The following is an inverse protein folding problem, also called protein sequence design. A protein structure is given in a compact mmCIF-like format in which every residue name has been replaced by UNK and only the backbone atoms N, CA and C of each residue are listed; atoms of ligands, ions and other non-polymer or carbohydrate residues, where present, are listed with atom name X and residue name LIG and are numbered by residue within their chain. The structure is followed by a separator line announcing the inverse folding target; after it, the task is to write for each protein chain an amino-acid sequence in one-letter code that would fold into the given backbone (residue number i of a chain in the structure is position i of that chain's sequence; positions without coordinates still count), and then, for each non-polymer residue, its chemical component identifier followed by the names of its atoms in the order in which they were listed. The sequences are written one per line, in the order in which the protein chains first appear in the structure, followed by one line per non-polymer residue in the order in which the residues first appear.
data_IF_287478642109
#
_entry.id   IF_287478642109
#
_cell.length_a   1.000
_cell.length_b   1.000
_cell.length_c   1.000
_cell.angle_alpha   90.00
_cell.angle_beta   90.00
_cell.angle_gamma   90.00
#
_symmetry.space_group_name_H-M   'P 1'
#
loop_
_entity.id
_entity.type
_entity.pdbx_description
1 polymer ?
#
# COMPACT_ATOMS: atom_id res chain seq x y z
N UNK A 1 -8.26 16.80 -6.63
CA UNK A 1 -6.74 16.25 -5.96
C UNK A 1 -6.33 14.85 -6.13
N UNK A 2 -6.87 14.32 -5.51
CA UNK A 2 -6.49 12.78 -5.70
C UNK A 2 -6.35 12.06 -6.77
N UNK A 3 -7.18 12.36 -8.24
CA UNK A 3 -6.66 12.01 -9.57
C UNK A 3 -5.88 12.47 -10.25
N UNK A 4 -4.41 13.62 -9.40
CA UNK A 4 -3.61 14.13 -9.77
C UNK A 4 -2.34 13.32 -9.22
N UNK A 5 -2.62 12.91 -8.12
CA UNK A 5 -1.43 12.04 -7.62
C UNK A 5 -1.87 10.63 -7.70
N UNK A 6 -2.30 10.02 -8.25
CA UNK A 6 -2.60 8.68 -8.84
C UNK A 6 -1.93 8.69 -10.02
N UNK A 7 -2.38 9.73 -10.82
CA UNK A 7 -1.71 10.40 -12.18
C UNK A 7 -0.07 10.43 -11.96
N UNK A 8 0.32 10.96 -11.23
CA UNK A 8 1.47 11.27 -10.99
C UNK A 8 2.38 9.99 -10.65
N UNK A 9 1.96 9.21 -10.10
CA UNK A 9 2.32 7.38 -9.31
C UNK A 9 2.38 6.77 -10.51
N UNK A 10 1.90 7.30 -11.85
CA UNK A 10 1.75 6.46 -13.35
C UNK A 10 2.79 6.62 -13.60
N UNK A 11 3.64 7.71 -14.16
CA UNK A 11 4.77 7.98 -14.71
C UNK A 11 6.29 7.85 -14.31
N UNK A 12 6.29 7.09 -12.95
CA UNK A 12 7.47 6.44 -12.14
C UNK A 12 8.27 5.75 -12.38
N UNK A 13 9.16 5.44 -12.04
CA UNK A 13 10.53 4.27 -12.41
C UNK A 13 9.86 3.49 -10.68
N UNK A 14 10.21 1.87 -11.50
CA UNK A 14 9.72 0.99 -10.02
C UNK A 14 10.04 1.23 -8.53
N UNK A 15 11.23 1.84 -8.87
CA UNK A 15 12.02 1.77 -7.62
C UNK A 15 11.74 3.66 -6.97
N UNK A 16 11.48 4.56 -7.69
CA UNK A 16 10.27 5.74 -7.62
C UNK A 16 9.45 5.31 -6.76
N UNK A 17 8.24 4.67 -7.50
CA UNK A 17 7.07 4.03 -6.59
C UNK A 17 7.18 3.30 -5.80
N UNK A 18 8.05 2.31 -5.66
CA UNK A 18 8.41 1.22 -4.76
C UNK A 18 8.58 2.08 -3.13
N UNK A 19 9.73 3.36 -3.88
CA UNK A 19 10.37 4.45 -2.24
C UNK A 19 8.59 5.14 -1.95
N UNK A 20 7.66 5.60 -2.65
CA UNK A 20 6.94 6.51 -1.99
C UNK A 20 5.57 5.20 -1.44
N UNK A 21 5.72 4.56 -2.09
CA UNK A 21 4.31 3.43 -1.48
C UNK A 21 4.68 2.64 0.13
N UNK A 22 6.43 2.72 -0.02
CA UNK A 22 6.97 1.89 1.03
C UNK A 22 7.03 3.36 2.23
N UNK A 23 7.10 4.50 1.95
CA UNK A 23 6.87 5.57 2.94
C UNK A 23 5.20 6.39 3.70
N UNK A 24 4.28 5.63 2.21
CA UNK A 24 2.85 5.51 2.45
C UNK A 24 2.99 4.56 3.51
N UNK A 25 3.10 3.13 3.58
CA UNK A 25 2.77 2.10 4.08
C UNK A 25 3.26 1.91 5.92
N UNK A 26 4.10 2.64 5.85
CA UNK A 26 5.34 3.07 7.03
C UNK A 26 3.46 3.72 7.69
N UNK A 27 3.11 4.77 7.41
CA UNK A 27 1.92 5.63 8.12
C UNK A 27 0.73 4.52 8.28
N UNK A 28 -0.09 4.13 6.95
CA UNK A 28 -1.10 3.61 6.61
C UNK A 28 -1.24 2.23 7.28
N UNK A 29 0.02 1.47 7.76
CA UNK A 29 -0.27 0.27 8.48
C UNK A 29 -0.59 0.67 9.66
N UNK A 30 -0.13 1.62 10.95
CA UNK A 30 -0.47 1.65 11.57
C UNK A 30 -1.95 2.13 11.97
N UNK A 31 -2.33 2.80 11.45
CA UNK A 31 -3.60 3.60 11.10
C UNK A 31 -4.82 2.63 10.82
N UNK A 32 -4.43 1.87 9.85
CA UNK A 32 -5.33 0.27 9.37
C UNK A 32 -5.44 -0.73 10.80
N UNK A 33 -3.89 -0.73 11.31
CA UNK A 33 -4.01 -1.67 12.42
C UNK A 33 -4.82 -1.35 13.53
N UNK A 34 -5.10 -0.17 13.92
CA UNK A 34 -5.89 0.51 14.91
C UNK A 34 -7.03 0.67 14.77
N UNK A 35 -7.48 0.79 13.40
CA UNK A 35 -8.71 0.32 12.87
C UNK A 35 -9.41 -0.69 13.12
N UNK A 36 -8.71 -1.84 12.73
CA UNK A 36 -8.89 -3.16 13.14
C UNK A 36 -9.64 -3.87 14.17
N UNK A 37 -8.84 -3.14 15.24
CA UNK A 37 -9.17 -3.59 17.05
C UNK A 37 -10.67 -3.02 17.10
N UNK A 38 -11.26 -2.20 16.33
CA UNK A 38 -13.04 -1.74 17.17
C UNK A 38 -14.07 -2.66 16.36
N UNK A 39 -13.21 -3.59 15.46
CA UNK A 39 -14.51 -4.87 15.10
C UNK A 39 -15.10 -5.84 15.63
N UNK A 40 -14.39 -6.13 16.45
CA UNK A 40 -14.36 -7.79 17.35
C UNK A 40 -14.14 -8.54 16.21
N UNK A 41 -14.10 -8.69 15.09
CA UNK A 41 -13.63 -9.52 14.37
C UNK A 41 -12.37 -10.31 14.00
N UNK A 42 -12.22 -11.67 15.27
CA UNK A 42 -10.90 -12.06 14.80
C UNK A 42 -10.50 -12.17 13.42
N UNK A 43 -9.59 -11.26 13.47
CA UNK A 43 -8.85 -11.47 12.07
C UNK A 43 -7.45 -12.76 11.79
N UNK A 44 -7.21 -13.34 11.11
CA UNK A 44 -6.15 -14.56 11.09
C UNK A 44 -4.76 -13.48 10.47
N UNK A 45 -4.09 -13.28 11.66
CA UNK A 45 -2.83 -13.15 11.27
C UNK A 45 -1.86 -14.00 10.94
N UNK A 46 -1.69 -14.37 9.48
CA UNK A 46 -0.65 -15.35 9.19
C UNK A 46 0.64 -14.04 7.84
N UNK A 47 1.36 -14.88 8.81
CA UNK A 47 2.62 -13.88 7.64
C UNK A 47 2.43 -14.36 6.17
N UNK A 48 2.73 -13.10 5.74
CA UNK A 48 2.47 -13.58 3.89
C UNK A 48 4.48 -13.19 3.83
N UNK A 49 4.31 -13.51 2.69
CA UNK A 49 5.99 -13.42 2.36
C UNK A 49 6.32 -12.33 1.57
N UNK A 50 5.22 -11.68 1.31
CA UNK A 50 5.36 -10.24 0.56
C UNK A 50 4.92 -9.27 1.57
N UNK A 51 5.59 -8.00 1.74
CA UNK A 51 4.88 -6.72 3.03
C UNK A 51 3.61 -6.05 1.88
N UNK A 52 3.38 -5.44 2.78
CA UNK A 52 2.18 -4.69 2.48
C UNK A 52 2.49 -3.35 1.29
N UNK A 53 3.76 -3.00 1.51
CA UNK A 53 4.37 -2.07 0.44
C UNK A 53 4.58 -2.75 -1.16
N UNK A 54 4.85 -3.80 -0.87
CA UNK A 54 5.47 -4.49 -2.52
C UNK A 54 3.86 -5.00 -2.82
N UNK A 55 3.07 -5.48 -2.33
CA UNK A 55 2.08 -5.96 -2.91
C UNK A 55 1.05 -4.62 -3.35
N UNK A 56 1.34 -3.43 -3.13
CA UNK A 56 0.38 -2.08 -3.40
C UNK A 56 1.37 -2.01 -4.71
N UNK A 57 2.67 -2.15 -4.54
CA UNK A 57 3.29 -1.80 -5.80
C UNK A 57 2.82 -2.21 -6.94
N UNK A 58 3.31 -3.70 -6.69
CA UNK A 58 2.37 -5.09 -7.58
C UNK A 58 1.53 -4.26 -8.37
N UNK A 59 0.37 -4.12 -7.33
CA UNK A 59 -1.11 -4.17 -7.73
C UNK A 59 -1.08 -2.64 -8.50
N UNK A 60 -0.25 -1.54 -8.30
CA UNK A 60 -0.25 -0.49 -9.28
C UNK A 60 0.12 -0.38 -10.71
N UNK A 61 1.35 -1.16 -10.78
CA UNK A 61 1.96 -2.17 -12.30
C UNK A 61 0.93 -2.23 -12.61
N UNK A 62 0.16 -3.29 -12.22
CA UNK A 62 -0.56 -4.33 -13.15
C UNK A 62 -1.44 -3.53 -13.34
N UNK A 63 -2.36 -2.54 -12.75
CA UNK A 63 -3.37 -1.68 -13.59
C UNK A 63 -3.10 -0.64 -14.50
N UNK A 64 -1.51 -0.64 -14.66
CA UNK A 64 -0.51 0.44 -15.81
C UNK A 64 -0.61 -0.20 -17.24
N UNK A 65 -0.39 -1.67 -17.19
CA UNK A 65 -0.27 -2.32 -18.08
C UNK A 65 -1.83 -2.15 -19.05
#
# INVERSE_FOLDING_TARGET
MQKLHALFALMLSLEELFCFVDDLCKTFELQWKQQLLGFGLHFRNRPCSLSLSEIMTILIRFHQS
#
